data_IF_195658525656
#
_entry.id   IF_195658525656
#
_cell.length_a   1.000
_cell.length_b   1.000
_cell.length_c   1.000
_cell.angle_alpha   90.00
_cell.angle_beta   90.00
_cell.angle_gamma   90.00
#
_symmetry.space_group_name_H-M   'P 1'
#
loop_
_entity.id
_entity.type
_entity.pdbx_description
1 polymer ?
#
# COMPACT_ATOMS: atom_id res chain seq x y z
N UNK A 1 -11.35 6.48 18.77
CA UNK A 1 -10.71 5.18 18.63
C UNK A 1 -9.98 4.20 19.95
N UNK A 2 -9.58 4.74 20.65
CA UNK A 2 -9.91 4.17 22.21
C UNK A 2 -11.08 3.37 23.22
N UNK A 3 -12.28 4.40 22.80
CA UNK A 3 -13.68 4.00 22.96
C UNK A 3 -13.93 2.99 22.39
N UNK A 4 -14.30 3.25 20.81
CA UNK A 4 -14.13 2.33 19.71
C UNK A 4 -13.81 0.65 20.35
N UNK A 5 -12.85 0.73 20.73
CA UNK A 5 -12.10 -0.53 20.82
C UNK A 5 -12.59 -1.38 22.01
N UNK A 6 -12.74 -0.21 23.03
CA UNK A 6 -13.45 -1.29 24.52
C UNK A 6 -15.22 -1.26 24.26
N UNK A 7 -15.56 -0.68 23.28
CA UNK A 7 -17.02 -0.52 23.38
C UNK A 7 -17.95 -1.65 22.93
N UNK A 8 -16.93 -2.23 21.82
CA UNK A 8 -17.24 -3.23 20.97
C UNK A 8 -17.15 -4.53 20.87
N UNK A 9 -17.58 -5.62 21.44
CA UNK A 9 -17.44 -6.76 21.82
C UNK A 9 -16.89 -7.49 20.64
N UNK A 10 -15.70 -7.54 20.23
CA UNK A 10 -15.25 -7.88 18.74
C UNK A 10 -14.18 -7.37 18.33
N UNK A 11 -13.27 -7.66 17.48
CA UNK A 11 -12.38 -7.43 16.71
C UNK A 11 -12.00 -5.76 15.66
N UNK A 12 -12.22 -5.21 16.08
CA UNK A 12 -12.13 -4.26 15.51
C UNK A 12 -11.02 -3.69 14.35
N UNK A 13 -11.86 -3.17 13.22
CA UNK A 13 -10.66 -3.02 11.80
C UNK A 13 -10.97 -1.37 11.66
N UNK A 14 -9.74 -1.25 11.16
CA UNK A 14 -9.93 0.27 10.63
C UNK A 14 -9.16 0.64 9.22
N UNK A 15 -9.44 1.54 8.52
CA UNK A 15 -9.08 1.98 7.19
C UNK A 15 -7.81 2.68 7.46
N UNK A 16 -6.43 2.73 6.80
CA UNK A 16 -5.42 3.56 6.78
C UNK A 16 -5.56 4.26 5.34
N UNK A 17 -4.76 5.32 5.34
CA UNK A 17 -4.96 6.15 3.98
C UNK A 17 -3.98 7.30 3.87
N UNK A 18 -3.31 8.05 2.89
CA UNK A 18 -2.58 9.18 3.20
C UNK A 18 -2.66 9.86 3.84
N UNK A 19 -1.85 10.65 5.36
CA UNK A 19 -2.28 11.49 6.21
C UNK A 19 -2.79 10.84 7.66
N UNK A 20 -3.39 9.58 7.54
CA UNK A 20 -3.84 8.99 8.53
C UNK A 20 -2.17 8.89 9.46
N UNK A 21 -2.74 8.22 10.54
CA UNK A 21 -1.63 7.90 11.73
C UNK A 21 -0.80 6.58 11.25
N UNK A 22 -0.05 6.13 11.95
CA UNK A 22 0.97 5.25 11.66
C UNK A 22 0.38 3.73 12.28
N UNK A 23 0.54 2.59 11.23
CA UNK A 23 -0.29 1.13 11.73
C UNK A 23 0.07 1.05 12.78
N UNK A 24 1.10 1.31 13.84
CA UNK A 24 1.37 1.13 14.94
C UNK A 24 0.55 2.18 16.13
N UNK A 25 0.14 3.36 15.46
CA UNK A 25 -0.58 4.25 16.73
C UNK A 25 -1.83 3.43 16.76
N UNK A 26 -2.74 2.92 15.90
CA UNK A 26 -3.65 2.36 16.31
C UNK A 26 -4.12 0.48 16.62
N UNK A 27 -2.94 0.05 16.76
CA UNK A 27 -2.49 -1.09 16.78
C UNK A 27 -2.28 -1.18 18.25
N UNK A 28 -1.33 -0.49 19.04
CA UNK A 28 -1.32 -0.21 20.75
C UNK A 28 -2.72 0.37 20.95
N UNK A 29 -3.58 0.76 20.87
CA UNK A 29 -5.15 1.18 20.90
C UNK A 29 -6.18 -0.15 20.59
N UNK A 30 -5.32 -1.61 20.38
CA UNK A 30 -6.63 -2.96 20.50
C UNK A 30 -7.04 -2.78 18.97
N UNK A 31 -6.66 -1.96 18.04
CA UNK A 31 -7.24 -2.54 16.58
C UNK A 31 -6.20 -4.30 16.28
N UNK A 32 -8.04 -4.71 15.58
CA UNK A 32 -6.95 -6.22 15.22
C UNK A 32 -6.85 -6.30 13.67
N UNK A 33 -7.12 -5.46 12.99
CA UNK A 33 -7.01 -5.17 11.62
C UNK A 33 -7.10 -4.00 10.84
N UNK A 34 -5.95 -3.60 9.97
CA UNK A 34 -5.71 -2.29 9.43
C UNK A 34 -5.38 -2.63 8.13
N UNK A 35 -6.77 -1.84 7.12
CA UNK A 35 -6.59 -2.17 6.15
C UNK A 35 -6.56 -0.58 4.58
N UNK A 36 -6.07 -0.89 3.72
CA UNK A 36 -5.83 0.61 2.85
C UNK A 36 -6.66 0.39 1.91
N UNK A 37 -8.03 -0.64 1.87
CA UNK A 37 -9.13 -0.20 0.73
C UNK A 37 -8.60 -0.07 -0.63
N UNK A 38 -9.07 0.66 -1.22
CA UNK A 38 -8.43 0.74 -2.56
C UNK A 38 -7.40 2.02 -2.67
N UNK A 39 -6.95 2.31 -1.22
CA UNK A 39 -6.02 3.55 -1.91
C UNK A 39 -4.64 2.98 -2.56
N UNK A 40 -4.11 1.18 -2.04
CA UNK A 40 -2.60 0.83 -3.25
C UNK A 40 -3.25 1.05 -4.78
N UNK A 41 -4.80 0.67 -5.02
CA UNK A 41 -4.92 0.64 -6.41
C UNK A 41 -5.18 2.12 -6.99
N UNK A 42 -5.37 2.74 -6.33
CA UNK A 42 -5.31 4.17 -6.57
C UNK A 42 -4.06 5.29 -6.67
N UNK A 43 -3.13 4.23 -5.96
CA UNK A 43 -1.84 5.06 -5.93
C UNK A 43 -1.37 5.68 -7.47
N UNK A 44 -0.80 6.60 -7.87
CA UNK A 44 -0.13 7.48 -9.11
C UNK A 44 0.37 6.53 -10.18
N UNK A 45 0.45 5.88 -11.20
CA UNK A 45 0.68 5.33 -11.77
C UNK A 45 1.84 5.82 -12.69
N UNK A 46 3.11 4.54 -12.05
CA UNK A 46 4.19 4.85 -12.27
C UNK A 46 5.12 5.61 -13.74
N UNK A 47 5.36 6.59 -14.08
CA UNK A 47 5.38 6.44 -15.21
C UNK A 47 4.67 7.66 -16.35
N UNK A 48 4.88 8.75 -16.71
CA UNK A 48 4.44 9.68 -17.74
C UNK A 48 3.81 8.33 -18.85
N UNK A 49 2.31 8.71 -19.16
CA UNK A 49 1.92 7.69 -20.65
C UNK A 49 2.93 8.59 -22.04
N UNK A 50 3.22 10.01 -21.48
CA UNK A 50 3.68 10.45 -23.29
C UNK A 50 5.36 9.97 -22.89
N UNK A 51 6.19 9.26 -22.06
CA UNK A 51 7.24 9.24 -22.47
C UNK A 51 7.21 7.81 -23.39
N UNK A 52 6.54 6.74 -23.56
CA UNK A 52 6.53 6.13 -24.43
C UNK A 52 5.40 6.74 -25.63
N UNK A 53 4.99 7.81 -25.79
CA UNK A 53 3.92 8.35 -27.04
C UNK A 53 5.11 9.59 -27.59
N UNK A 54 5.91 10.21 -26.81
CA UNK A 54 6.86 11.26 -27.55
C UNK A 54 8.24 10.44 -27.68
N UNK A 55 9.01 9.72 -27.13
CA UNK A 55 9.75 9.37 -26.86
C UNK A 55 10.41 7.54 -27.41
N UNK A 56 9.58 6.39 -27.45
CA UNK A 56 8.93 5.58 -27.69
C UNK A 56 10.09 4.59 -26.68
N UNK A 57 10.74 5.37 -25.62
CA UNK A 57 11.03 4.60 -24.77
C UNK A 57 10.70 4.05 -23.19
N UNK A 58 11.30 3.08 -22.22
CA UNK A 58 10.66 2.51 -21.26
C UNK A 58 11.75 3.31 -20.04
N UNK A 59 12.06 3.74 -19.85
CA UNK A 59 13.18 4.30 -18.90
C UNK A 59 12.77 4.37 -17.74
N UNK A 60 11.64 5.37 -17.52
CA UNK A 60 11.29 5.40 -15.82
C UNK A 60 10.39 4.12 -15.82
N UNK A 61 9.87 3.47 -16.71
CA UNK A 61 9.46 2.30 -16.04
C UNK A 61 10.55 1.31 -15.36
N UNK A 62 11.58 0.87 -16.09
CA UNK A 62 12.16 0.01 -15.96
C UNK A 62 13.42 0.23 -14.99
N UNK A 63 13.54 1.82 -14.70
CA UNK A 63 14.17 2.19 -13.18
C UNK A 63 13.98 1.69 -12.45
N UNK A 64 12.37 1.70 -12.27
CA UNK A 64 11.62 1.73 -10.90
C UNK A 64 11.36 0.47 -10.58
N UNK A 65 11.15 -0.19 -11.54
CA UNK A 65 10.35 -1.72 -11.29
C UNK A 65 11.52 -2.84 -10.92
N UNK A 66 12.89 -2.71 -11.02
CA UNK A 66 13.76 -3.62 -10.32
C UNK A 66 12.92 -5.07 -10.31
N UNK A 67 13.05 -5.78 -11.73
CA UNK A 67 12.41 -7.25 -12.20
C UNK A 67 13.13 -8.34 -11.33
N UNK A 68 14.39 -7.82 -10.68
CA UNK A 68 15.40 -9.07 -10.07
C UNK A 68 14.88 -9.84 -8.56
N UNK A 69 13.80 -9.02 -7.92
CA UNK A 69 12.98 -9.01 -6.84
C UNK A 69 11.96 -10.30 -6.99
N UNK A 70 10.96 -9.42 -8.02
CA UNK A 70 9.05 -10.31 -8.48
C UNK A 70 10.00 -11.98 -8.97
N UNK A 71 11.09 -11.72 -10.07
CA UNK A 71 11.51 -13.10 -10.67
C UNK A 71 12.08 -14.04 -9.71
N UNK A 72 13.01 -13.22 -8.81
CA UNK A 72 13.53 -14.40 -7.76
C UNK A 72 12.17 -14.78 -6.75
N UNK A 73 10.92 -14.30 -6.34
CA UNK A 73 9.92 -14.76 -5.74
C UNK A 73 9.48 -16.05 -5.51
N UNK A 74 9.46 -16.99 -6.93
CA UNK A 74 8.85 -18.04 -7.17
C UNK A 74 9.59 -19.41 -6.79
N UNK A 75 11.13 -19.00 -6.70
CA UNK A 75 11.94 -20.02 -6.45
C UNK A 75 12.26 -19.49 -4.06
N UNK A 76 11.86 -19.62 -3.80
CA UNK A 76 12.05 -19.05 -2.59
C UNK A 76 10.63 -20.05 -1.77
N UNK A 77 10.48 -21.04 -2.04
CA UNK A 77 9.38 -22.13 -1.10
C UNK A 77 10.35 -23.00 -0.48
#
# INVERSE_FOLDING_TARGET
MKELVVGIDGPVGVMSFPGAPSVAAPAALGVARTSAGSGLARLPRPGPPWELLEAGTYGTPADRYGYGGPNASPTRA
#
